data_IF_426649846651
#
_entry.id   IF_426649846651
#
_cell.length_a   1.000
_cell.length_b   1.000
_cell.length_c   1.000
_cell.angle_alpha   90.00
_cell.angle_beta   90.00
_cell.angle_gamma   90.00
#
_symmetry.space_group_name_H-M   'P 1'
#
loop_
_entity.id
_entity.type
_entity.pdbx_description
1 polymer ?
#
# COMPACT_ATOMS: atom_id res chain seq x y z
N UNK A 1 9.32 19.17 14.40
CA UNK A 1 9.36 18.88 12.58
C UNK A 1 8.40 18.60 12.37
N UNK A 2 6.69 19.32 12.01
CA UNK A 2 5.78 18.78 11.18
C UNK A 2 5.76 17.53 9.91
N UNK A 3 4.72 17.05 10.00
CA UNK A 3 5.27 15.74 8.97
C UNK A 3 5.14 16.42 7.34
N UNK A 4 6.15 16.28 6.34
CA UNK A 4 5.75 16.65 5.28
C UNK A 4 4.75 15.77 4.53
N UNK A 5 4.25 16.65 3.28
CA UNK A 5 3.21 16.29 2.06
C UNK A 5 3.28 14.82 2.34
N UNK A 6 4.74 14.42 1.67
CA UNK A 6 5.31 13.02 1.31
C UNK A 6 4.86 12.10 2.20
N UNK A 7 5.37 12.48 3.73
CA UNK A 7 5.07 11.50 5.05
C UNK A 7 3.36 11.35 5.03
N UNK A 8 2.90 12.47 4.91
CA UNK A 8 0.95 12.18 5.33
C UNK A 8 0.92 11.22 4.16
N UNK A 9 1.07 11.59 2.40
CA UNK A 9 1.24 10.63 1.54
C UNK A 9 1.52 8.75 1.84
N UNK A 10 2.30 8.50 2.41
CA UNK A 10 3.43 7.14 2.59
C UNK A 10 2.29 6.86 3.64
N UNK A 11 1.78 7.21 4.88
CA UNK A 11 0.93 6.89 5.98
C UNK A 11 -0.41 6.76 5.34
N UNK A 12 -1.06 7.94 4.57
CA UNK A 12 -2.27 7.19 4.03
C UNK A 12 -2.02 6.17 3.03
N UNK A 13 -1.44 6.05 1.79
CA UNK A 13 -1.29 4.57 1.23
C UNK A 13 -1.27 3.70 2.32
N UNK A 14 -0.26 3.94 3.24
CA UNK A 14 -0.20 2.70 4.51
C UNK A 14 -1.53 2.00 4.57
N UNK A 15 -2.21 3.51 5.10
CA UNK A 15 -3.47 2.76 5.77
C UNK A 15 -4.47 2.38 4.37
N UNK A 16 -4.30 3.08 3.54
CA UNK A 16 -5.46 2.33 2.49
C UNK A 16 -5.12 0.45 1.88
N UNK A 17 -3.91 0.11 2.25
CA UNK A 17 -3.35 -0.92 1.95
C UNK A 17 -4.39 -1.60 2.65
N UNK A 18 -3.67 -1.39 4.41
CA UNK A 18 -4.75 -1.95 5.35
C UNK A 18 -6.17 -2.37 5.31
N UNK A 19 -6.42 -1.20 4.97
CA UNK A 19 -8.12 -0.95 4.36
C UNK A 19 -8.87 -2.56 3.18
N UNK A 20 -7.78 -2.05 2.56
CA UNK A 20 -8.05 -3.14 1.19
C UNK A 20 -7.81 -4.35 1.39
N UNK A 21 -6.76 -4.82 2.06
CA UNK A 21 -6.05 -6.33 3.10
C UNK A 21 -7.70 -6.55 4.07
N UNK A 22 -8.69 -5.48 4.06
CA UNK A 22 -10.12 -6.00 5.35
C UNK A 22 -10.79 -6.64 4.15
N UNK A 23 -10.89 -6.25 2.88
CA UNK A 23 -12.07 -6.33 2.19
C UNK A 23 -11.90 -8.16 1.12
N UNK A 24 -10.57 -8.65 1.78
CA UNK A 24 -10.42 -9.66 0.98
C UNK A 24 -10.63 -10.89 2.17
N UNK A 25 -10.91 -12.01 1.58
CA UNK A 25 -11.30 -12.99 2.16
C UNK A 25 -10.22 -13.65 3.50
N UNK A 26 -10.53 -13.72 4.51
CA UNK A 26 -10.15 -14.20 5.76
C UNK A 26 -8.69 -14.47 5.75
N UNK A 27 -8.34 -16.13 4.31
CA UNK A 27 -7.16 -16.69 4.53
C UNK A 27 -6.30 -16.18 3.72
N UNK A 28 -6.61 -14.98 3.04
CA UNK A 28 -5.49 -14.52 1.95
C UNK A 28 -5.19 -12.74 2.94
N UNK A 29 -6.13 -12.02 3.87
CA UNK A 29 -5.48 -11.02 4.50
C UNK A 29 -4.13 -11.16 5.49
N UNK A 30 -3.96 -12.15 6.16
CA UNK A 30 -2.58 -12.19 7.19
C UNK A 30 -1.71 -11.92 5.99
N UNK A 31 -1.69 -12.64 4.61
CA UNK A 31 -0.43 -12.77 3.55
C UNK A 31 -0.10 -10.73 3.09
N UNK A 32 -1.51 -10.48 2.71
CA UNK A 32 -1.20 -9.12 2.28
C UNK A 32 -1.26 -7.91 3.65
N UNK A 33 -1.42 -8.55 4.82
CA UNK A 33 -1.13 -7.51 6.17
C UNK A 33 0.32 -7.85 5.68
N UNK A 34 0.98 -8.77 5.89
CA UNK A 34 2.51 -9.32 6.35
C UNK A 34 3.22 -8.22 5.30
N UNK A 35 2.68 -8.33 3.80
CA UNK A 35 3.28 -8.07 2.97
C UNK A 35 3.74 -6.44 2.88
N UNK A 36 2.60 -5.98 3.08
CA UNK A 36 1.95 -4.24 3.00
C UNK A 36 3.23 -3.93 4.41
N UNK A 37 2.85 -4.75 5.40
CA UNK A 37 4.24 -4.18 7.00
C UNK A 37 5.63 -4.36 6.49
N UNK A 38 6.05 -5.63 5.62
CA UNK A 38 6.96 -5.71 5.12
C UNK A 38 8.12 -4.95 4.22
N UNK A 39 6.91 -4.41 3.19
CA UNK A 39 7.57 -3.37 2.48
C UNK A 39 7.75 -1.69 2.73
N UNK A 40 7.14 -1.20 3.48
CA UNK A 40 7.09 -0.09 4.51
C UNK A 40 7.96 -0.09 5.58
N UNK A 41 8.49 -1.54 6.20
CA UNK A 41 9.67 -1.32 7.15
C UNK A 41 11.14 -1.34 6.35
N UNK A 42 10.96 -2.02 5.17
CA UNK A 42 12.67 -2.32 4.52
C UNK A 42 12.80 -0.64 3.66
N UNK A 43 11.82 0.31 3.75
CA UNK A 43 11.81 1.88 3.13
C UNK A 43 11.95 2.65 4.20
N UNK A 44 12.02 2.24 5.51
CA UNK A 44 11.57 2.77 6.75
C UNK A 44 12.56 4.23 6.91
N UNK A 45 13.78 3.45 5.98
CA UNK A 45 15.38 4.07 6.49
C UNK A 45 15.55 4.96 5.16
N UNK A 46 14.42 5.39 4.48
CA UNK A 46 15.11 6.03 3.01
C UNK A 46 15.39 8.01 3.76
N UNK A 47 16.20 8.23 3.13
CA UNK A 47 16.61 9.53 3.43
C UNK A 47 15.17 10.28 2.80
N UNK A 48 14.61 11.59 3.86
CA UNK A 48 13.41 12.20 3.81
C UNK A 48 13.96 13.52 3.08
N UNK A 49 15.12 13.88 2.04
CA UNK A 49 15.15 14.52 1.06
C UNK A 49 15.26 13.54 0.06
N UNK A 50 15.50 12.08 -0.25
CA UNK A 50 15.35 11.36 -1.12
C UNK A 50 13.75 11.86 -1.68
N UNK A 51 13.27 12.97 -2.47
CA UNK A 51 12.00 13.08 -2.88
C UNK A 51 11.40 12.10 -3.92
N UNK A 52 12.91 11.72 -4.92
CA UNK A 52 12.46 10.97 -6.05
C UNK A 52 12.00 9.66 -5.87
N UNK A 53 13.20 8.88 -4.51
CA UNK A 53 13.12 7.59 -4.42
C UNK A 53 11.77 7.31 -3.63
N UNK A 54 10.84 8.18 -3.15
CA UNK A 54 9.50 8.50 -1.95
C UNK A 54 8.39 8.62 -3.18
N UNK A 55 9.06 9.10 -3.74
CA UNK A 55 7.98 9.54 -4.99
C UNK A 55 7.56 7.91 -5.71
N UNK A 56 8.64 7.64 -6.35
CA UNK A 56 8.46 6.50 -6.84
C UNK A 56 7.80 5.06 -6.57
N UNK A 57 8.47 5.27 -5.08
CA UNK A 57 7.69 4.56 -4.00
C UNK A 57 6.12 4.06 -4.16
N UNK A 58 5.61 5.49 -4.05
CA UNK A 58 4.18 5.99 -4.03
C UNK A 58 3.59 5.42 -5.03
N UNK A 59 4.31 5.68 -6.12
CA UNK A 59 3.18 5.67 -7.18
C UNK A 59 3.26 4.42 -7.47
N UNK A 60 4.28 3.43 -7.33
CA UNK A 60 4.74 1.57 -7.62
C UNK A 60 3.56 1.00 -6.36
N UNK A 61 3.46 1.98 -4.98
CA UNK A 61 2.27 1.20 -4.02
C UNK A 61 1.15 1.52 -4.32
N UNK A 62 0.29 3.05 -4.84
CA UNK A 62 -0.80 3.33 -5.45
C UNK A 62 -0.69 1.79 -6.56
N UNK A 63 -0.04 1.81 -7.66
CA UNK A 63 -0.42 0.84 -8.44
C UNK A 63 -0.66 -0.53 -8.77
N UNK A 64 -0.18 -1.14 -6.82
CA UNK A 64 -0.06 -2.30 -6.79
C UNK A 64 -1.57 -2.37 -5.98
N UNK A 65 -1.90 -0.92 -5.13
CA UNK A 65 -3.75 -1.32 -4.51
C UNK A 65 -4.33 -0.80 -5.84
N UNK A 66 -4.19 -0.11 -6.47
CA UNK A 66 -5.00 -0.31 -8.01
C UNK A 66 -5.39 -1.97 -8.35
N UNK A 67 -4.57 -2.38 -8.41
CA UNK A 67 -4.34 -3.61 -8.89
C UNK A 67 -5.19 -4.67 -7.94
N UNK A 68 -4.52 -4.32 -7.43
CA UNK A 68 -5.59 -5.21 -5.89
C UNK A 68 -6.78 -5.26 -5.83
N UNK A 69 -7.28 -3.54 -5.91
CA UNK A 69 -8.88 -3.52 -6.09
C UNK A 69 -9.73 -3.79 -7.32
N UNK A 70 -8.85 -3.48 -8.78
CA UNK A 70 -9.27 -4.10 -9.79
C UNK A 70 -9.59 -5.99 -9.68
N UNK A 71 -8.94 -6.06 -9.04
CA UNK A 71 -8.83 -8.01 -9.37
C UNK A 71 -10.23 -8.10 -8.18
N UNK A 72 -10.60 -7.93 -7.63
CA UNK A 72 -12.40 -7.95 -6.93
C UNK A 72 -13.04 -7.55 -7.86
N UNK A 73 -13.14 -6.93 -8.92
CA UNK A 73 -14.29 -6.64 -9.79
C UNK A 73 -14.04 -7.74 -11.13
N UNK A 74 -13.75 -8.36 -10.84
CA UNK A 74 -13.37 -9.39 -12.19
C UNK A 74 -14.06 -10.63 -11.09
N UNK A 75 -14.09 -10.53 -9.46
CA UNK A 75 -14.82 -11.94 -8.77
C UNK A 75 -16.34 -11.54 -8.60
N UNK A 76 -17.10 -10.83 -9.10
CA UNK A 76 -18.49 -10.90 -9.47
C UNK A 76 -18.89 -11.48 -10.69
N UNK A 77 -18.42 -12.54 -11.22
CA UNK A 77 -19.27 -13.48 -11.75
C UNK A 77 -18.69 -14.73 -12.31
N UNK A 78 -19.53 -15.52 -11.35
CA UNK A 78 -19.42 -17.24 -11.21
C UNK A 78 -20.94 -16.95 -11.35
N UNK A 79 -21.09 -18.12 -12.62
CA UNK A 79 -22.02 -18.93 -13.13
C UNK A 79 -23.56 -19.37 -12.22
#
# INVERSE_FOLDING_TARGET
MGKTGLQLQALSLYRACLRAARTKPPESRPGLLQFARAEFDRNRGINRLDFMRVEFLLRKGQKLLATLAAREAQGVTMR
#
